data_IF_347260517506
#
_entry.id   IF_347260517506
#
_cell.length_a   1.000
_cell.length_b   1.000
_cell.length_c   1.000
_cell.angle_alpha   90.00
_cell.angle_beta   90.00
_cell.angle_gamma   90.00
#
_symmetry.space_group_name_H-M   'P 1'
#
loop_
_entity.id
_entity.type
_entity.pdbx_description
1 polymer ?
#
# COMPACT_ATOMS: atom_id res chain seq x y z
N UNK A 1 -7.74 17.52 13.61
CA UNK A 1 -8.05 17.34 12.33
C UNK A 1 -7.54 16.46 11.34
N UNK A 2 -6.18 17.36 10.92
CA UNK A 2 -5.32 16.33 9.68
C UNK A 2 -5.16 15.37 9.76
N UNK A 3 -4.98 14.81 11.21
CA UNK A 3 -4.33 13.23 11.35
C UNK A 3 -5.78 12.12 11.06
N UNK A 4 -6.64 12.76 11.85
CA UNK A 4 -8.23 11.77 11.80
C UNK A 4 -8.60 11.68 10.06
N UNK A 5 -8.01 13.00 9.06
CA UNK A 5 -8.09 12.42 7.80
C UNK A 5 -7.34 11.72 7.46
N UNK A 6 -5.62 11.82 7.62
CA UNK A 6 -4.88 10.94 7.26
C UNK A 6 -4.79 9.32 7.71
N UNK A 7 -5.48 8.94 8.38
CA UNK A 7 -5.70 7.56 9.48
C UNK A 7 -7.11 7.38 8.74
N UNK A 8 -7.74 8.34 7.66
CA UNK A 8 -8.97 7.88 7.21
C UNK A 8 -8.40 6.58 5.84
N UNK A 9 -7.71 8.11 5.26
CA UNK A 9 -7.51 8.12 4.02
C UNK A 9 -6.38 6.91 3.68
N UNK A 10 -5.63 6.29 4.71
CA UNK A 10 -4.57 5.13 4.95
C UNK A 10 -5.86 3.44 4.81
N UNK A 11 -6.49 3.98 5.72
CA UNK A 11 -8.20 3.06 5.87
C UNK A 11 -8.40 2.78 4.30
N UNK A 12 -8.65 3.38 3.87
CA UNK A 12 -9.39 3.81 2.53
C UNK A 12 -8.72 3.09 1.50
N UNK A 13 -7.05 3.89 1.14
CA UNK A 13 -5.90 3.13 0.27
C UNK A 13 -6.04 1.37 0.76
N UNK A 14 -5.97 1.07 2.24
CA UNK A 14 -5.65 -0.17 2.28
C UNK A 14 -7.07 -1.51 1.87
N UNK A 15 -8.29 -0.80 2.02
CA UNK A 15 -9.35 -1.60 1.66
C UNK A 15 -9.18 -1.11 0.11
N UNK A 16 -8.95 -0.48 -0.80
CA UNK A 16 -8.28 -0.56 -2.38
C UNK A 16 -7.69 -1.95 -2.93
N UNK A 17 -6.30 -2.09 -1.91
CA UNK A 17 -5.69 -3.07 -2.13
C UNK A 17 -6.55 -4.41 -2.11
N UNK A 18 -7.59 -4.76 -1.49
CA UNK A 18 -8.41 -6.07 -1.52
C UNK A 18 -8.85 -6.37 -3.09
N UNK A 19 -8.53 -5.12 -4.15
CA UNK A 19 -9.39 -5.69 -5.61
C UNK A 19 -8.19 -6.87 -6.07
N UNK A 20 -6.46 -6.67 -5.54
CA UNK A 20 -5.48 -6.64 -6.11
C UNK A 20 -5.27 -8.71 -5.20
N UNK A 21 -5.86 -8.83 -4.30
CA UNK A 21 -6.61 -10.15 -3.70
C UNK A 21 -7.80 -10.54 -3.98
N UNK A 22 -9.37 -10.05 -4.35
CA UNK A 22 -9.98 -10.55 -4.78
C UNK A 22 -9.97 -11.21 -6.57
N UNK A 23 -9.17 -10.63 -7.62
CA UNK A 23 -8.84 -10.76 -8.58
C UNK A 23 -8.08 -12.29 -8.81
N UNK A 24 -6.76 -12.42 -8.08
CA UNK A 24 -6.48 -13.58 -8.30
C UNK A 24 -7.03 -14.90 -7.70
N UNK A 25 -7.49 -14.71 -6.80
CA UNK A 25 -8.55 -15.52 -6.03
C UNK A 25 -9.60 -16.13 -6.50
N UNK A 26 -10.03 -15.80 -7.98
CA UNK A 26 -11.26 -15.66 -8.57
C UNK A 26 -11.99 -15.61 -7.89
N UNK A 27 -12.21 -14.36 -6.27
CA UNK A 27 -13.65 -14.59 -5.11
C UNK A 27 -14.73 -13.94 -6.29
N UNK A 28 -14.56 -12.68 -7.27
CA UNK A 28 -15.50 -11.65 -7.73
C UNK A 28 -14.44 -11.38 -8.87
N UNK A 29 -15.66 -10.94 -10.26
CA UNK A 29 -14.95 -10.53 -11.10
C UNK A 29 -15.10 -9.07 -11.18
N UNK A 30 -14.29 -7.86 -11.23
CA UNK A 30 -14.15 -6.83 -11.49
C UNK A 30 -14.23 -6.23 -12.60
N UNK A 31 -15.04 -5.03 -13.02
CA UNK A 31 -14.47 -4.54 -14.17
C UNK A 31 -12.76 -3.62 -14.33
N UNK A 32 -12.24 -3.75 -15.40
CA UNK A 32 -10.99 -2.98 -15.68
C UNK A 32 -9.57 -3.90 -14.80
N UNK A 33 -10.24 -5.22 -14.16
CA UNK A 33 -9.18 -6.30 -13.69
C UNK A 33 -9.49 -7.53 -13.80
N UNK A 34 -9.14 -7.74 -14.90
CA UNK A 34 -9.46 -9.14 -15.40
C UNK A 34 -8.32 -10.40 -14.91
N UNK A 35 -8.45 -11.37 -14.53
CA UNK A 35 -7.88 -12.06 -14.00
C UNK A 35 -6.48 -12.69 -14.60
N UNK A 36 -5.34 -12.16 -14.69
CA UNK A 36 -3.90 -12.66 -15.24
C UNK A 36 -3.00 -13.42 -14.20
N UNK A 37 -2.63 -14.47 -14.98
CA UNK A 37 -0.80 -15.10 -14.61
C UNK A 37 0.21 -14.46 -14.77
N UNK A 38 0.23 -13.21 -15.56
CA UNK A 38 1.12 -12.37 -16.02
C UNK A 38 1.59 -10.66 -14.89
N UNK A 39 2.82 -10.66 -14.89
CA UNK A 39 3.09 -9.56 -14.38
C UNK A 39 3.96 -8.27 -15.36
N UNK A 40 4.39 -7.36 -14.86
CA UNK A 40 4.89 -6.36 -15.31
C UNK A 40 4.20 -5.93 -16.75
N UNK A 41 3.02 -5.69 -17.28
CA UNK A 41 2.64 -5.74 -18.57
C UNK A 41 2.31 -7.28 -18.86
N UNK A 42 2.72 -8.10 -18.86
CA UNK A 42 2.63 -9.19 -19.60
C UNK A 42 3.80 -9.70 -19.69
N UNK A 43 4.85 -9.22 -19.18
CA UNK A 43 6.62 -9.57 -19.23
C UNK A 43 7.04 -10.77 -18.98
N UNK A 44 6.15 -10.85 -17.97
CA UNK A 44 6.29 -12.93 -17.16
C UNK A 44 5.26 -13.07 -16.62
N UNK A 45 5.39 -14.27 -16.83
CA UNK A 45 4.35 -15.37 -16.73
C UNK A 45 4.29 -15.92 -15.59
N UNK A 46 4.21 -15.56 -14.20
CA UNK A 46 3.95 -16.40 -12.60
C UNK A 46 3.29 -17.62 -12.35
N UNK A 47 2.26 -17.66 -13.11
CA UNK A 47 1.16 -18.91 -13.56
C UNK A 47 0.50 -18.84 -12.08
N UNK A 48 -1.12 -19.94 -12.42
CA UNK A 48 -1.84 -18.99 -10.70
C UNK A 48 -0.86 -19.22 -9.54
N UNK A 49 -0.38 -20.25 -9.30
CA UNK A 49 0.11 -20.24 -7.88
C UNK A 49 1.39 -18.80 -7.98
N UNK A 50 1.40 -18.18 -8.30
CA UNK A 50 2.93 -17.30 -8.75
C UNK A 50 1.31 -15.91 -8.19
N UNK A 51 0.48 -15.66 -8.88
CA UNK A 51 -0.97 -15.13 -9.35
C UNK A 51 -1.65 -14.93 -7.58
N UNK A 52 -1.56 -16.07 -7.06
CA UNK A 52 -2.53 -16.02 -5.84
C UNK A 52 -1.15 -15.65 -4.68
N UNK A 53 -0.35 -16.11 -4.65
CA UNK A 53 1.02 -15.44 -3.58
C UNK A 53 0.80 -14.08 -3.84
N UNK A 54 1.34 -13.61 -4.95
CA UNK A 54 0.90 -11.75 -5.10
C UNK A 54 -0.20 -11.46 -4.69
N UNK A 55 -1.82 -11.95 -4.53
CA UNK A 55 -2.53 -11.83 -4.13
C UNK A 55 -2.59 -11.50 -2.94
N UNK A 56 -1.94 -12.77 -1.96
CA UNK A 56 -1.68 -12.79 -0.50
C UNK A 56 -1.00 -11.13 0.04
N UNK A 57 -0.20 -10.67 -1.22
CA UNK A 57 0.71 -9.92 -0.32
C UNK A 57 -0.69 -8.47 -0.64
N UNK A 58 -0.95 -8.15 -1.29
CA UNK A 58 -2.53 -7.71 -1.82
C UNK A 58 -2.85 -7.38 -0.07
N UNK A 59 -3.68 -8.73 0.11
CA UNK A 59 -4.13 -8.89 1.21
C UNK A 59 -3.78 -8.41 2.56
N UNK A 60 -2.63 -8.58 2.66
CA UNK A 60 -1.39 -8.34 4.08
C UNK A 60 -1.65 -6.99 3.87
N UNK A 61 -0.69 -6.29 2.49
CA UNK A 61 -1.28 -5.14 2.65
C UNK A 61 -2.49 -4.37 2.94
N UNK A 62 -3.40 -4.86 2.71
CA UNK A 62 -4.65 -3.95 3.55
C UNK A 62 -4.61 -4.45 4.67
N UNK A 63 -4.26 -5.00 5.55
CA UNK A 63 -4.45 -5.58 6.45
C UNK A 63 -3.36 -4.07 6.99
N UNK A 64 -1.86 -4.38 6.54
CA UNK A 64 -0.92 -3.47 7.22
C UNK A 64 -1.42 -2.13 7.05
N UNK A 65 -2.30 -1.44 6.09
CA UNK A 65 -2.74 0.06 6.36
C UNK A 65 -3.66 0.16 6.70
N UNK A 66 -4.83 -0.31 7.02
CA UNK A 66 -5.55 -0.20 8.13
C UNK A 66 -4.78 -0.20 9.55
N UNK A 67 -3.93 -1.22 10.16
CA UNK A 67 -3.39 -1.02 11.00
C UNK A 67 -2.81 -0.01 11.65
N UNK A 68 -1.78 0.70 10.31
CA UNK A 68 -1.33 1.85 10.27
C UNK A 68 -1.97 3.34 10.42
N UNK A 69 -3.56 3.01 9.44
CA UNK A 69 -4.47 4.33 10.01
C UNK A 69 -4.84 4.34 11.55
N UNK A 70 -5.18 2.97 12.15
CA UNK A 70 -5.40 2.86 13.45
C UNK A 70 -4.51 3.13 14.55
N UNK A 71 -2.93 3.04 14.10
CA UNK A 71 -2.05 3.67 14.49
C UNK A 71 -1.84 5.28 14.97
N UNK A 72 -2.00 5.66 13.52
CA UNK A 72 -2.06 7.38 12.79
C UNK A 72 -3.25 7.85 13.83
N UNK A 73 -4.07 7.02 13.81
CA UNK A 73 -5.26 7.45 14.96
C UNK A 73 -4.85 8.01 15.80
N UNK A 74 -4.34 6.74 16.55
CA UNK A 74 -4.15 6.25 18.36
C UNK A 74 -2.48 7.15 18.61
N UNK A 75 -1.82 7.81 17.63
CA UNK A 75 -0.31 8.40 17.51
C UNK A 75 0.18 7.59 18.62
N UNK A 76 0.37 6.43 18.14
CA UNK A 76 1.79 5.18 18.10
C UNK A 76 2.81 5.70 17.36
N UNK A 77 4.04 5.14 18.09
CA UNK A 77 5.47 5.81 17.65
C UNK A 77 5.84 4.52 16.36
N UNK A 78 4.94 3.64 15.78
CA UNK A 78 5.12 2.34 15.07
C UNK A 78 4.59 3.49 13.97
N UNK A 79 3.49 3.46 13.74
CA UNK A 79 2.51 3.68 13.06
C UNK A 79 3.25 4.42 11.50
N UNK A 80 4.34 5.56 11.93
CA UNK A 80 4.68 5.91 10.66
C UNK A 80 5.71 5.28 10.01
N UNK A 81 6.92 4.45 10.76
CA UNK A 81 7.92 3.48 10.02
C UNK A 81 7.15 2.53 9.24
N UNK A 82 5.47 1.96 10.01
CA UNK A 82 4.97 1.12 9.22
C UNK A 82 4.35 1.30 7.85
N UNK A 83 3.51 2.74 7.81
CA UNK A 83 2.91 3.45 6.61
C UNK A 83 4.43 3.46 5.49
N UNK A 84 5.58 4.03 5.81
CA UNK A 84 6.61 4.24 5.13
C UNK A 84 6.98 2.75 4.46
N UNK A 85 7.27 1.81 5.53
CA UNK A 85 7.46 0.25 4.61
C UNK A 85 6.19 -0.45 3.49
N UNK A 86 4.88 -0.50 4.01
CA UNK A 86 3.97 -0.93 3.47
C UNK A 86 4.14 0.27 1.83
N UNK A 87 4.19 1.52 2.21
CA UNK A 87 4.16 2.33 0.78
C UNK A 87 4.99 1.85 -0.40
N UNK A 88 6.29 1.37 0.38
CA UNK A 88 7.42 0.96 -0.02
C UNK A 88 6.88 -0.34 -1.49
N UNK A 89 6.22 -1.51 -0.41
CA UNK A 89 5.88 -2.79 -0.74
C UNK A 89 4.62 -2.47 -2.06
N UNK A 90 4.07 -1.61 -1.29
CA UNK A 90 2.81 -1.03 -2.39
C UNK A 90 2.88 -0.75 -3.49
N UNK A 91 4.28 0.18 -3.74
CA UNK A 91 4.32 0.25 -4.97
C UNK A 91 5.15 -0.83 -5.86
N UNK A 92 5.93 -1.70 -4.79
CA UNK A 92 6.83 -2.64 -5.82
C UNK A 92 5.28 -3.84 -6.26
N UNK A 93 3.96 -3.95 -5.55
CA UNK A 93 3.47 -4.76 -6.04
C UNK A 93 2.47 -3.97 -7.03
N UNK A 94 2.46 -2.82 -6.89
CA UNK A 94 1.67 -2.26 -8.58
C UNK A 94 2.36 -1.96 -9.66
N UNK A 95 3.83 -2.05 -9.61
CA UNK A 95 4.37 -2.25 -10.80
C UNK A 95 4.27 -3.70 -11.35
N UNK A 96 4.51 -4.52 -10.17
CA UNK A 96 4.06 -5.99 -10.79
C UNK A 96 2.44 -5.89 -11.89
N UNK A 97 1.36 -5.42 -10.65
CA UNK A 97 -0.10 -5.34 -11.42
C UNK A 97 -0.36 -4.48 -12.48
N UNK A 98 0.98 -3.80 -13.21
CA UNK A 98 0.89 -2.88 -14.22
C UNK A 98 0.14 -3.57 -15.56
N UNK A 99 -0.93 -2.73 -16.69
CA UNK A 99 -1.23 -1.63 -16.15
C UNK A 99 -2.24 -1.32 -15.28
N UNK A 100 -3.03 -2.19 -14.73
CA UNK A 100 -3.99 -1.89 -13.84
C UNK A 100 -3.99 -1.09 -12.25
N UNK A 101 -3.13 -1.74 -12.12
CA UNK A 101 -2.28 -1.13 -10.66
C UNK A 101 -1.85 -0.26 -10.76
N UNK A 102 -1.52 0.77 -11.98
CA UNK A 102 -0.26 1.79 -12.31
C UNK A 102 -0.88 3.03 -11.39
N UNK A 103 -2.22 3.53 -10.96
CA UNK A 103 -2.70 4.78 -10.01
C UNK A 103 -2.76 4.48 -8.75
N UNK A 104 -2.22 3.29 -8.20
CA UNK A 104 -1.63 3.65 -6.87
C UNK A 104 -0.18 3.81 -6.88
N UNK A 105 0.77 3.99 -7.91
CA UNK A 105 2.07 4.42 -7.64
C UNK A 105 2.01 5.64 -7.49
N UNK A 106 1.35 6.40 -8.21
CA UNK A 106 1.65 7.94 -7.18
C UNK A 106 1.13 8.39 -6.37
N UNK A 107 -0.01 7.41 -5.73
CA UNK A 107 -0.79 7.62 -4.29
C UNK A 107 0.18 7.44 -3.34
N UNK A 108 1.25 5.98 -3.56
CA UNK A 108 2.01 5.34 -2.67
C UNK A 108 3.45 6.73 -2.61
N UNK A 109 3.79 7.09 -4.31
CA UNK A 109 4.63 8.22 -3.53
C UNK A 109 4.37 9.49 -2.93
N UNK A 110 2.95 9.79 -3.00
CA UNK A 110 2.93 10.87 -2.01
C UNK A 110 2.74 10.50 -0.39
N UNK A 111 2.35 9.24 -0.23
CA UNK A 111 1.97 8.65 0.93
C UNK A 111 3.75 8.51 1.48
N UNK A 112 4.71 8.20 1.07
CA UNK A 112 6.31 8.14 0.96
C UNK A 112 7.19 9.84 1.46
N UNK A 113 6.72 10.88 0.52
CA UNK A 113 6.75 12.21 0.73
C UNK A 113 6.50 12.83 2.24
N UNK A 114 5.12 11.98 2.40
CA UNK A 114 4.38 12.56 3.65
C UNK A 114 5.15 12.09 4.99
N UNK A 115 5.87 10.69 4.89
CA UNK A 115 6.44 10.09 5.32
C UNK A 115 7.79 10.23 6.62
N UNK A 116 8.63 10.51 4.71
CA UNK A 116 10.03 11.35 5.02
C UNK A 116 9.68 12.51 5.67
N UNK A 117 8.80 13.79 5.21
CA UNK A 117 8.93 14.74 6.18
C UNK A 117 8.52 14.71 6.98
N UNK A 118 7.49 13.93 8.17
CA UNK A 118 7.46 13.84 8.98
C UNK A 118 8.49 13.00 9.94
N UNK A 119 9.53 12.32 9.27
CA UNK A 119 10.92 11.96 9.71
C UNK A 119 11.97 12.39 9.93
N UNK A 120 12.16 13.61 9.11
CA UNK A 120 12.89 14.57 8.71
C UNK A 120 12.48 15.83 9.71
N UNK A 121 11.27 16.38 10.30
CA UNK A 121 10.71 17.21 11.21
C UNK A 121 11.30 16.71 12.22
N UNK A 122 11.26 15.23 12.72
CA UNK A 122 11.52 14.70 14.08
C UNK A 122 12.69 14.62 14.28
N UNK A 123 13.71 14.29 13.27
CA UNK A 123 15.01 14.49 13.65
C UNK A 123 15.54 15.95 13.94
N UNK A 124 15.27 17.02 13.20
CA UNK A 124 15.56 18.45 13.37
C UNK A 124 15.24 18.72 14.19
N UNK A 125 14.15 18.56 15.23
CA UNK A 125 13.46 18.71 16.50
C UNK A 125 14.37 18.20 18.03
N UNK A 126 14.67 16.89 17.64
CA UNK A 126 15.50 16.00 18.54
C UNK A 126 16.75 16.69 18.55
N UNK A 127 17.54 16.80 16.97
CA UNK A 127 19.03 17.52 17.48
C UNK A 127 19.07 18.95 17.40
N UNK A 128 18.26 19.64 17.79
CA UNK A 128 18.03 21.34 18.69
C UNK A 128 18.03 21.17 20.03
N UNK A 129 17.68 19.79 20.45
CA UNK A 129 17.74 19.50 21.93
C UNK A 129 19.00 18.58 23.00
N UNK A 130 19.74 18.60 21.82
CA UNK A 130 20.77 18.35 22.51
C UNK A 130 22.33 18.76 22.16
#
# INVERSE_FOLDING_TARGET
MIRRIAAVLLALHGVIHLIGFVTPWRIATLEGFAYRTTVFNGALDVGDAGARVIGLVWLGLTFGFLAAGYGIWRRTRWAVGLTGVLAIVSVIVCLLGLPEAGTGIPIDGVILAAVAYLVFVRDRATSRLG
#
